data_IF_519788602969
#
_entry.id   IF_519788602969
#
_cell.length_a   1.000
_cell.length_b   1.000
_cell.length_c   1.000
_cell.angle_alpha   90.00
_cell.angle_beta   90.00
_cell.angle_gamma   90.00
#
_symmetry.space_group_name_H-M   'P 1'
#
loop_
_entity.id
_entity.type
_entity.pdbx_description
1 polymer ?
#
# COMPACT_ATOMS: atom_id res chain seq x y z
N UNK A 1 -23.53 -0.62 16.65
CA UNK A 1 -23.25 -1.85 17.05
C UNK A 1 -24.72 -2.04 17.16
N UNK A 2 -25.44 -1.72 18.24
CA UNK A 2 -27.19 -1.63 18.83
C UNK A 2 -28.35 -2.09 17.87
N UNK A 3 -28.12 -1.25 16.71
CA UNK A 3 -28.91 -1.14 16.03
C UNK A 3 -28.60 -2.58 14.75
N UNK A 4 -27.56 -2.86 14.46
CA UNK A 4 -26.94 -4.26 13.83
C UNK A 4 -27.40 -4.93 14.51
N UNK A 5 -27.26 -5.43 16.04
CA UNK A 5 -27.84 -6.26 16.35
C UNK A 5 -29.10 -6.65 16.81
N UNK A 6 -30.08 -5.83 16.60
CA UNK A 6 -31.26 -5.78 16.04
C UNK A 6 -31.33 -6.62 14.94
N UNK A 7 -30.93 -5.99 14.42
CA UNK A 7 -31.56 -6.52 12.52
C UNK A 7 -31.21 -7.72 12.78
N UNK A 8 -29.65 -8.16 13.14
CA UNK A 8 -29.35 -9.68 12.97
C UNK A 8 -30.25 -10.61 14.06
N UNK A 9 -30.74 -10.08 15.20
CA UNK A 9 -31.58 -10.70 15.76
C UNK A 9 -32.85 -11.14 15.12
N UNK A 10 -33.42 -10.16 14.35
CA UNK A 10 -34.91 -9.86 13.55
C UNK A 10 -35.23 -11.11 12.83
N UNK A 11 -33.86 -11.79 12.54
CA UNK A 11 -33.80 -13.52 11.70
C UNK A 11 -34.54 -14.70 11.74
N UNK A 12 -35.28 -14.62 12.31
CA UNK A 12 -35.92 -15.15 13.19
C UNK A 12 -36.51 -16.40 12.22
N UNK A 13 -36.66 -17.87 11.53
CA UNK A 13 -36.67 -18.34 10.66
C UNK A 13 -36.22 -18.23 9.20
N UNK A 14 -35.47 -17.40 9.14
CA UNK A 14 -34.74 -16.93 7.52
C UNK A 14 -33.62 -18.04 7.70
N UNK A 15 -33.06 -17.87 5.98
CA UNK A 15 -32.38 -18.52 5.90
C UNK A 15 -31.03 -17.51 5.43
N UNK A 16 -30.12 -17.72 5.92
CA UNK A 16 -28.98 -16.90 5.84
C UNK A 16 -27.59 -17.16 5.50
N UNK A 17 -27.17 -16.68 4.08
CA UNK A 17 -25.56 -17.07 4.10
C UNK A 17 -24.86 -16.25 4.86
N UNK A 18 -23.95 -17.37 5.05
CA UNK A 18 -22.79 -16.50 5.87
C UNK A 18 -21.36 -17.07 5.26
N UNK A 19 -20.33 -16.64 5.05
CA UNK A 19 -19.11 -17.13 4.61
C UNK A 19 -18.43 -17.49 5.86
N UNK A 20 -18.08 -18.41 6.39
CA UNK A 20 -17.44 -19.01 7.13
C UNK A 20 -15.63 -18.34 7.93
N UNK A 21 -15.36 -18.31 6.13
CA UNK A 21 -14.09 -17.77 6.53
C UNK A 21 -13.78 -16.12 6.17
N UNK A 22 -14.86 -15.51 6.53
CA UNK A 22 -15.25 -13.77 6.33
C UNK A 22 -16.48 -13.32 7.35
N UNK A 23 -17.16 -13.94 7.50
CA UNK A 23 -18.34 -13.80 8.66
C UNK A 23 -17.09 -13.56 9.86
N UNK A 24 -17.61 -12.34 11.04
CA UNK A 24 -17.07 -12.58 12.02
C UNK A 24 -18.31 -13.40 12.91
N UNK A 25 -17.67 -13.91 14.00
CA UNK A 25 -17.82 -14.81 14.77
C UNK A 25 -19.37 -14.10 15.72
N UNK A 26 -19.10 -12.86 15.66
CA UNK A 26 -20.30 -12.16 17.01
C UNK A 26 -21.46 -12.08 15.71
N UNK A 27 -21.67 -11.66 14.54
CA UNK A 27 -22.89 -11.80 13.42
C UNK A 27 -23.11 -12.98 13.57
N UNK A 28 -22.74 -14.06 13.26
CA UNK A 28 -22.86 -15.31 13.21
C UNK A 28 -23.34 -16.25 14.25
N UNK A 29 -23.46 -15.70 15.58
CA UNK A 29 -23.36 -15.95 16.93
C UNK A 29 -25.18 -15.15 17.31
N UNK A 30 -25.17 -13.95 16.34
CA UNK A 30 -26.43 -13.30 16.75
C UNK A 30 -27.47 -13.82 15.93
N UNK A 31 -27.33 -14.09 15.07
CA UNK A 31 -28.11 -14.93 13.85
C UNK A 31 -28.58 -16.15 14.27
N UNK A 32 -28.10 -17.25 14.67
CA UNK A 32 -28.32 -18.43 15.57
C UNK A 32 -29.25 -18.37 16.88
N UNK A 33 -28.65 -17.28 17.25
CA UNK A 33 -29.64 -16.69 18.46
C UNK A 33 -30.96 -16.11 18.40
N UNK A 34 -30.73 -15.76 17.24
CA UNK A 34 -32.34 -14.72 16.76
C UNK A 34 -32.97 -15.78 16.21
N UNK A 35 -33.01 -17.16 16.00
CA UNK A 35 -33.37 -18.53 15.00
C UNK A 35 -32.84 -18.38 13.54
N UNK A 36 -32.47 -17.50 13.20
CA UNK A 36 -31.38 -18.01 11.86
C UNK A 36 -31.09 -19.46 11.36
N UNK A 37 -31.39 -19.81 10.24
CA UNK A 37 -30.30 -20.90 10.03
C UNK A 37 -29.18 -20.64 9.31
N UNK A 38 -28.49 -20.39 9.43
CA UNK A 38 -26.81 -19.93 8.84
C UNK A 38 -26.53 -21.20 7.53
N UNK A 39 -26.22 -20.55 6.49
CA UNK A 39 -25.85 -21.42 5.29
C UNK A 39 -24.44 -21.09 4.98
N UNK A 40 -23.58 -22.07 5.55
CA UNK A 40 -22.15 -21.65 4.99
C UNK A 40 -21.92 -21.67 3.39
N UNK A 41 -21.96 -20.30 2.69
CA UNK A 41 -21.18 -20.38 1.28
C UNK A 41 -19.89 -19.14 1.34
N UNK A 42 -19.29 -18.92 0.17
CA UNK A 42 -18.85 -18.09 -0.27
C UNK A 42 -19.60 -16.63 -0.40
N UNK A 43 -18.89 -15.69 0.40
CA UNK A 43 -19.58 -14.29 0.21
C UNK A 43 -20.26 -13.56 -1.24
N UNK A 44 -21.09 -13.36 -1.77
CA UNK A 44 -21.68 -13.64 -3.39
C UNK A 44 -21.12 -12.26 -3.75
N UNK A 45 -20.68 -11.39 -2.36
CA UNK A 45 -20.39 -10.11 -2.93
C UNK A 45 -18.99 -9.62 -3.58
N UNK A 46 -17.86 -10.82 -2.83
CA UNK A 46 -16.69 -10.76 -2.83
C UNK A 46 -16.00 -10.71 -4.47
N UNK A 47 -16.42 -11.69 -5.51
CA UNK A 47 -15.91 -11.48 -7.12
C UNK A 47 -16.81 -10.29 -7.18
N UNK A 48 -17.87 -9.57 -7.54
CA UNK A 48 -18.62 -8.81 -7.72
C UNK A 48 -17.67 -7.25 -7.58
N UNK A 49 -17.34 -7.11 -5.75
CA UNK A 49 -16.54 -6.15 -4.83
C UNK A 49 -15.30 -6.33 -6.04
N UNK A 50 -14.45 -7.28 -6.20
CA UNK A 50 -13.07 -7.41 -6.60
C UNK A 50 -13.21 -7.25 -8.38
N UNK A 51 -13.89 -7.36 -8.88
CA UNK A 51 -14.28 -6.88 -10.43
C UNK A 51 -14.37 -5.48 -10.66
N UNK A 52 -13.77 -3.92 -10.57
CA UNK A 52 -13.49 -2.86 -10.95
C UNK A 52 -14.59 -2.77 -12.26
N UNK A 53 -15.83 -1.73 -11.60
CA UNK A 53 -16.03 -0.96 -13.01
C UNK A 53 -15.83 -0.17 -13.92
N UNK A 54 -16.18 0.47 -14.89
CA UNK A 54 -15.66 1.14 -15.91
C UNK A 54 -15.03 2.72 -14.94
N UNK A 55 -15.57 3.04 -13.79
CA UNK A 55 -15.68 4.39 -13.03
C UNK A 55 -14.74 3.77 -12.23
N UNK A 56 -14.46 3.06 -11.39
CA UNK A 56 -13.26 2.23 -10.76
C UNK A 56 -11.86 2.70 -11.72
N UNK A 57 -12.31 1.68 -12.77
CA UNK A 57 -11.09 1.71 -13.57
C UNK A 57 -10.45 2.93 -14.09
N UNK A 58 -11.46 4.12 -14.46
CA UNK A 58 -11.05 5.17 -14.74
C UNK A 58 -10.73 5.97 -13.54
N UNK A 59 -11.11 6.17 -12.33
CA UNK A 59 -10.39 6.51 -11.21
C UNK A 59 -9.28 5.88 -11.08
N UNK A 60 -9.22 5.01 -11.15
CA UNK A 60 -7.43 3.92 -10.73
C UNK A 60 -6.07 4.44 -11.88
N UNK A 61 -6.90 4.59 -13.02
CA UNK A 61 -5.83 5.21 -13.65
C UNK A 61 -5.35 6.82 -13.52
N UNK A 62 -6.43 7.43 -13.28
CA UNK A 62 -6.06 8.96 -12.94
C UNK A 62 -5.60 9.13 -11.24
N UNK A 63 -5.65 8.26 -10.57
CA UNK A 63 -5.10 8.34 -9.36
C UNK A 63 -3.61 7.75 -9.35
N UNK A 64 -3.16 7.19 -10.09
CA UNK A 64 -1.97 6.76 -10.34
C UNK A 64 -1.31 7.47 -11.25
N UNK A 65 -1.84 8.37 -12.16
CA UNK A 65 -1.27 9.49 -12.90
C UNK A 65 -1.01 10.52 -11.62
N UNK A 66 -1.86 11.19 -10.88
CA UNK A 66 -1.56 12.25 -9.70
C UNK A 66 -0.53 11.98 -9.22
N UNK A 67 -0.17 10.18 -8.01
CA UNK A 67 0.92 9.86 -7.44
C UNK A 67 1.59 9.88 -8.29
N UNK A 68 1.96 9.29 -9.44
CA UNK A 68 3.42 9.28 -10.10
C UNK A 68 4.09 10.41 -10.33
N UNK A 69 3.01 11.78 -10.66
CA UNK A 69 3.49 13.47 -10.17
C UNK A 69 4.37 13.69 -8.90
N UNK A 70 3.99 13.48 -7.86
CA UNK A 70 4.05 13.22 -6.66
C UNK A 70 5.39 12.26 -5.87
N UNK A 71 5.48 11.28 -6.51
CA UNK A 71 6.94 10.20 -6.66
C UNK A 71 7.96 10.64 -7.68
N UNK A 72 7.38 11.15 -8.97
CA UNK A 72 8.47 12.03 -9.66
C UNK A 72 9.15 13.40 -9.61
N UNK A 73 8.66 14.01 -9.02
CA UNK A 73 8.72 15.56 -7.61
C UNK A 73 9.73 15.02 -6.70
N UNK A 74 8.89 13.70 -5.92
CA UNK A 74 10.19 13.65 -4.83
C UNK A 74 11.49 13.18 -5.16
N UNK A 75 11.85 12.11 -6.48
CA UNK A 75 12.81 12.17 -6.89
C UNK A 75 13.85 12.86 -7.39
N UNK A 76 13.15 13.68 -7.70
CA UNK A 76 13.86 14.51 -8.95
C UNK A 76 14.23 15.69 -7.57
N UNK A 77 13.44 15.91 -6.33
CA UNK A 77 14.48 16.65 -5.47
C UNK A 77 15.23 15.64 -4.87
N UNK A 78 15.24 14.79 -4.31
CA UNK A 78 16.02 13.59 -3.64
C UNK A 78 17.44 14.22 -4.24
N UNK A 79 17.36 13.44 -5.68
CA UNK A 79 18.94 13.76 -6.48
C UNK A 79 19.19 15.02 -6.23
N UNK A 80 18.30 16.64 -6.84
CA UNK A 80 19.11 17.35 -5.89
C UNK A 80 19.14 17.86 -4.67
N UNK A 81 19.09 17.49 -3.63
CA UNK A 81 19.59 17.38 -2.38
C UNK A 81 20.91 16.93 -2.63
N UNK A 82 21.10 15.42 -2.69
CA UNK A 82 22.37 14.81 -2.96
C UNK A 82 23.21 15.30 -3.82
N UNK A 83 23.07 16.10 -4.85
CA UNK A 83 24.09 16.67 -5.66
C UNK A 83 24.66 18.15 -5.03
N UNK A 84 23.92 18.72 -3.60
CA UNK A 84 24.26 19.40 -2.82
C UNK A 84 25.06 19.36 -1.22
N UNK A 85 25.25 17.60 -1.47
CA UNK A 85 25.79 16.70 -0.44
C UNK A 85 24.76 16.67 0.63
N UNK A 86 23.20 17.18 0.84
CA UNK A 86 22.61 16.96 1.58
C UNK A 86 21.67 15.31 1.63
N UNK A 87 22.47 14.46 2.37
CA UNK A 87 21.90 13.44 3.21
C UNK A 87 21.02 13.62 3.84
N UNK A 88 19.61 13.08 3.60
CA UNK A 88 18.62 13.21 4.86
C UNK A 88 18.45 11.63 5.47
N UNK A 89 17.53 11.57 6.46
CA UNK A 89 17.31 10.12 7.16
C UNK A 89 15.86 9.66 6.79
N UNK A 90 15.82 8.33 6.88
CA UNK A 90 14.24 7.83 6.08
C UNK A 90 13.08 8.44 6.80
N UNK A 91 13.11 9.21 7.70
CA UNK A 91 11.91 9.73 8.34
C UNK A 91 11.76 11.18 7.21
N UNK A 92 12.12 12.00 7.59
CA UNK A 92 12.49 13.15 6.43
C UNK A 92 12.24 12.63 4.94
N UNK A 93 13.04 11.94 4.69
CA UNK A 93 12.33 11.41 3.38
C UNK A 93 11.29 11.00 3.08
N UNK A 94 10.51 10.39 4.09
CA UNK A 94 8.62 9.69 3.91
C UNK A 94 7.94 10.80 3.87
N UNK A 95 8.28 12.23 4.87
CA UNK A 95 7.64 12.97 4.85
C UNK A 95 7.43 13.98 3.92
N UNK A 96 8.67 14.17 3.09
CA UNK A 96 8.79 15.00 1.80
C UNK A 96 7.90 14.45 1.24
N UNK A 97 7.54 13.07 1.00
CA UNK A 97 6.79 12.16 -0.18
C UNK A 97 5.76 12.72 0.03
N UNK A 98 5.21 12.26 1.44
CA UNK A 98 4.13 12.72 1.92
C UNK A 98 3.46 14.54 1.28
N UNK A 99 4.57 15.37 1.85
CA UNK A 99 3.88 16.66 1.92
C UNK A 99 3.87 16.63 0.04
N UNK A 100 4.76 16.01 -0.67
CA UNK A 100 4.68 16.20 -2.51
C UNK A 100 3.15 15.31 -2.71
N UNK A 101 2.75 14.88 -1.98
CA UNK A 101 1.17 14.32 -2.09
C UNK A 101 0.37 14.67 -1.53
N UNK A 102 0.28 15.75 -0.26
CA UNK A 102 -0.59 16.67 0.25
C UNK A 102 -0.53 17.65 -1.23
N UNK A 103 0.05 18.19 -2.02
CA UNK A 103 -0.20 19.33 -2.89
C UNK A 103 -0.82 18.83 -3.59
N UNK A 104 -1.48 17.46 -3.84
CA UNK A 104 -1.66 16.96 -5.03
C UNK A 104 -3.63 17.00 -4.70
N UNK A 105 -4.38 17.09 -6.08
CA UNK A 105 -5.92 16.99 -5.62
C UNK A 105 -6.47 15.42 -5.44
N UNK A 106 -7.52 15.55 -4.85
CA UNK A 106 -7.99 14.38 -4.37
C UNK A 106 -7.02 13.42 -3.12
N UNK A 107 -5.91 13.49 -2.92
CA UNK A 107 -5.64 13.32 -1.74
C UNK A 107 -6.25 13.06 -0.21
N UNK A 108 -6.50 11.58 0.60
CA UNK A 108 -7.04 11.74 1.36
C UNK A 108 -6.37 11.04 2.47
N UNK A 109 -4.94 10.91 2.46
CA UNK A 109 -4.10 10.45 3.05
C UNK A 109 -2.81 9.00 2.24
N UNK A 110 -2.00 8.70 3.10
CA UNK A 110 -1.25 7.58 2.67
C UNK A 110 -2.12 5.96 2.50
N UNK A 111 -1.95 5.58 1.67
CA UNK A 111 -2.65 4.37 1.45
C UNK A 111 -2.16 2.84 2.50
N UNK A 112 -1.02 3.51 3.18
CA UNK A 112 -0.46 2.41 4.22
C UNK A 112 0.85 3.18 4.33
N UNK A 113 1.53 2.38 5.81
CA UNK A 113 2.56 3.37 6.34
C UNK A 113 3.88 3.13 5.30
N UNK A 114 4.64 4.33 4.94
CA UNK A 114 5.47 4.49 3.68
C UNK A 114 6.76 3.57 4.36
N UNK A 115 7.14 2.82 4.11
CA UNK A 115 8.41 2.34 4.00
C UNK A 115 9.46 2.80 3.81
N UNK A 116 10.18 3.47 4.04
CA UNK A 116 11.30 4.15 3.65
C UNK A 116 12.68 3.33 4.54
N UNK A 117 14.11 2.75 3.40
CA UNK A 117 14.38 2.33 4.09
C UNK A 117 16.08 2.54 3.11
N UNK A 118 16.89 2.85 4.25
CA UNK A 118 18.41 3.26 3.81
C UNK A 118 19.23 1.99 3.68
N UNK A 119 19.96 1.75 2.96
CA UNK A 119 21.03 0.61 2.84
C UNK A 119 20.19 -0.55 2.87
N UNK A 120 21.55 -1.46 3.92
CA UNK A 120 20.83 -3.08 4.39
C UNK A 120 19.16 -2.58 5.17
N UNK A 121 18.88 -1.44 5.78
CA UNK A 121 16.86 -1.79 5.98
C UNK A 121 16.55 -2.14 5.14
N UNK A 122 16.69 -1.81 3.58
CA UNK A 122 15.62 -1.93 2.68
C UNK A 122 15.72 -3.67 2.23
N UNK A 123 16.11 -4.70 3.02
CA UNK A 123 16.60 -5.88 3.22
C UNK A 123 15.51 -6.73 3.94
N UNK A 124 14.91 -5.36 4.97
CA UNK A 124 13.81 -5.99 6.04
C UNK A 124 12.23 -5.87 5.23
N UNK A 125 11.36 -6.75 4.81
CA UNK A 125 10.09 -6.92 4.60
C UNK A 125 9.41 -5.96 5.58
N UNK A 126 8.54 -4.93 4.95
CA UNK A 126 7.57 -4.00 6.31
C UNK A 126 8.45 -3.41 7.07
N UNK A 127 9.66 -2.89 6.57
CA UNK A 127 10.46 -1.89 7.50
C UNK A 127 9.51 -1.18 8.20
N UNK A 128 9.73 -0.42 8.97
CA UNK A 128 9.42 0.53 9.49
C UNK A 128 10.02 1.58 10.40
N UNK A 129 10.80 2.55 9.89
CA UNK A 129 11.50 3.36 10.47
C UNK A 129 11.36 4.58 12.08
N UNK A 130 9.89 4.11 12.05
CA UNK A 130 9.57 4.67 13.81
C UNK A 130 9.84 3.89 14.38
N UNK A 131 9.85 2.52 14.46
CA UNK A 131 10.52 1.61 15.61
C UNK A 131 11.66 1.45 15.96
N UNK A 132 12.25 2.52 15.28
CA UNK A 132 14.22 2.55 15.64
C UNK A 132 14.08 4.03 15.46
N UNK A 133 15.82 4.26 15.28
CA UNK A 133 16.11 5.63 15.31
C UNK A 133 16.10 5.73 13.66
N UNK A 134 16.01 6.32 12.75
CA UNK A 134 15.44 6.80 11.45
C UNK A 134 17.47 6.70 10.64
N UNK A 135 17.42 6.06 9.94
CA UNK A 135 18.76 5.62 9.50
C UNK A 135 19.01 7.19 8.12
N UNK A 136 19.93 7.70 8.53
CA UNK A 136 20.75 8.45 7.11
C UNK A 136 20.86 7.84 6.26
N UNK A 137 20.52 8.22 5.01
CA UNK A 137 21.10 7.55 3.72
C UNK A 137 22.68 7.63 3.82
N UNK A 138 22.64 6.44 3.38
CA UNK A 138 24.89 6.50 3.20
C UNK A 138 25.00 6.68 1.83
N UNK A 139 26.41 7.34 1.64
CA UNK A 139 26.68 7.53 0.39
C UNK A 139 27.24 6.09 -0.46
N UNK A 140 27.04 6.39 -1.13
CA UNK A 140 27.15 5.08 -2.51
C UNK A 140 26.80 3.62 -2.40
N UNK A 141 25.33 4.07 -2.05
CA UNK A 141 24.02 3.09 -1.66
C UNK A 141 23.07 2.77 -2.32
N UNK A 142 22.30 2.36 -2.01
CA UNK A 142 20.51 1.99 -2.29
C UNK A 142 19.57 2.61 -1.40
N UNK A 143 18.37 3.06 -1.99
CA UNK A 143 17.23 3.63 -1.06
C UNK A 143 15.80 3.03 -1.59
N UNK A 144 15.24 2.85 -1.01
CA UNK A 144 13.92 1.82 -1.34
C UNK A 144 13.26 2.70 -0.53
N UNK A 145 12.13 3.43 -1.40
CA UNK A 145 10.72 3.84 -1.17
C UNK A 145 9.69 2.78 -1.17
N UNK A 146 8.98 2.24 -0.72
CA UNK A 146 7.38 1.73 -1.07
C UNK A 146 6.39 2.77 -0.34
N UNK A 147 5.43 3.33 -0.96
CA UNK A 147 4.00 3.91 -0.60
C UNK A 147 3.52 4.38 -1.18
N UNK A 148 2.14 4.73 -0.84
CA UNK A 148 1.07 4.86 -1.63
C UNK A 148 -0.02 5.81 -1.06
N UNK A 149 -0.85 6.65 -2.22
CA UNK A 149 -1.93 7.50 -1.82
C UNK A 149 -3.27 6.73 -1.71
N UNK A 150 -4.42 7.47 -0.70
CA UNK A 150 -5.55 6.91 -1.15
C UNK A 150 -6.36 8.20 -1.46
N UNK A 151 -6.52 7.81 -2.54
CA UNK A 151 -7.67 9.23 -3.14
C UNK A 151 -9.24 9.07 -3.14
N UNK A 152 -9.89 10.12 -3.87
CA UNK A 152 -11.12 9.79 -3.68
C UNK A 152 -11.69 9.12 -4.56
N UNK A 153 -11.19 8.55 -5.75
CA UNK A 153 -11.70 7.47 -6.93
C UNK A 153 -10.02 6.98 -7.14
N UNK A 154 -9.19 6.09 -5.96
CA UNK A 154 -8.23 5.22 -6.25
C UNK A 154 -7.44 5.04 -5.05
N UNK A 155 -6.89 4.34 -5.56
CA UNK A 155 -5.72 3.80 -4.00
C UNK A 155 -4.70 3.35 -4.92
N UNK A 156 -3.26 3.96 -4.42
CA UNK A 156 -2.06 3.39 -5.09
C UNK A 156 -0.78 2.76 -4.26
N UNK A 157 0.00 2.10 -4.93
CA UNK A 157 1.19 1.66 -4.11
C UNK A 157 2.26 1.34 -4.78
N UNK A 158 3.42 2.11 -4.70
CA UNK A 158 4.37 2.22 -5.46
C UNK A 158 5.65 2.19 -4.44
N UNK A 159 6.66 1.08 -5.41
CA UNK A 159 8.12 0.71 -4.60
C UNK A 159 8.88 1.13 -5.72
N UNK A 160 10.10 1.82 -5.13
CA UNK A 160 11.25 2.00 -6.25
C UNK A 160 12.29 1.84 -5.35
N UNK A 161 13.52 1.53 -5.77
CA UNK A 161 14.75 1.17 -5.41
C UNK A 161 15.64 1.92 -6.31
N UNK A 162 16.44 3.40 -5.26
CA UNK A 162 17.31 4.00 -6.56
C UNK A 162 18.60 4.17 -5.81
N UNK A 163 19.38 4.58 -6.77
CA UNK A 163 21.08 4.80 -6.30
C UNK A 163 21.42 5.86 -5.53
N UNK A 164 21.83 5.85 -4.59
CA UNK A 164 22.52 7.13 -3.74
C UNK A 164 24.08 6.81 -4.44
N UNK A 165 24.88 8.01 -4.98
CA UNK A 165 26.06 8.37 -5.45
C UNK A 165 26.03 6.90 -6.21
N UNK A 166 27.23 6.32 -5.93
CA UNK A 166 27.67 5.05 -7.02
C UNK A 166 27.67 4.08 -6.07
N UNK A 167 26.57 3.26 -6.24
CA UNK A 167 26.40 1.87 -5.69
C UNK A 167 27.63 0.67 -6.04
N UNK A 168 28.45 -0.50 -4.96
CA UNK A 168 28.89 -1.30 -5.68
C UNK A 168 28.86 -2.09 -6.39
N UNK A 169 29.57 -2.21 -7.56
CA UNK A 169 29.71 -3.61 -8.81
C UNK A 169 28.58 -4.75 -8.45
N UNK A 170 28.87 -5.18 -7.57
CA UNK A 170 27.91 -6.16 -7.09
C UNK A 170 26.26 -6.13 -6.58
N UNK A 171 26.25 -4.62 -5.89
CA UNK A 171 24.88 -4.05 -5.57
C UNK A 171 24.25 -4.01 -7.00
N UNK A 172 24.81 -3.48 -8.12
CA UNK A 172 24.33 -3.11 -9.45
C UNK A 172 23.94 -4.49 -10.13
N UNK A 173 24.92 -5.67 -9.95
CA UNK A 173 24.89 -6.69 -10.39
C UNK A 173 23.76 -7.24 -10.20
N UNK A 174 23.65 -7.73 -8.79
CA UNK A 174 22.09 -7.77 -8.47
C UNK A 174 20.88 -7.30 -8.82
N UNK A 175 20.98 -5.89 -8.74
CA UNK A 175 19.72 -5.08 -8.93
C UNK A 175 19.36 -5.38 -10.33
N UNK A 176 20.27 -5.77 -11.29
CA UNK A 176 19.95 -6.07 -12.75
C UNK A 176 19.36 -7.55 -12.76
N UNK A 177 20.07 -8.44 -12.03
CA UNK A 177 19.46 -9.67 -11.89
C UNK A 177 17.67 -9.82 -11.37
N UNK A 178 17.49 -8.78 -10.29
CA UNK A 178 16.02 -8.89 -10.07
C UNK A 178 15.53 -8.25 -11.04
N UNK A 179 15.61 -7.35 -11.41
CA UNK A 179 15.17 -6.84 -12.77
C UNK A 179 14.23 -7.63 -13.71
N UNK A 180 15.35 -8.46 -14.06
CA UNK A 180 15.45 -9.24 -15.01
C UNK A 180 14.55 -10.60 -14.68
N UNK A 181 14.36 -10.83 -13.58
CA UNK A 181 13.24 -11.77 -12.69
C UNK A 181 11.88 -11.39 -12.86
N UNK A 182 11.99 -9.98 -12.36
CA UNK A 182 10.41 -9.12 -12.40
C UNK A 182 10.06 -9.12 -13.84
N UNK A 183 10.85 -8.33 -14.89
CA UNK A 183 10.25 -8.77 -16.44
C UNK A 183 9.82 -9.67 -17.17
N UNK A 184 11.14 -10.83 -16.72
CA UNK A 184 10.59 -12.75 -17.03
C UNK A 184 8.71 -12.79 -16.91
N UNK A 185 8.72 -12.69 -15.35
CA UNK A 185 7.58 -13.02 -14.50
C UNK A 185 5.95 -12.15 -15.08
N UNK A 186 6.57 -11.22 -15.45
CA UNK A 186 5.82 -9.80 -16.30
C UNK A 186 5.01 -10.34 -18.02
N UNK A 187 6.46 -11.30 -18.38
CA UNK A 187 5.94 -11.42 -19.53
C UNK A 187 5.34 -13.67 -19.43
N UNK A 188 4.98 -13.87 -18.53
CA UNK A 188 4.78 -15.18 -18.12
C UNK A 188 3.11 -15.04 -18.29
#
# INVERSE_FOLDING_TARGET
PHEAATLLAGQAGQRVVADPHTANAWSQQLLEQGGATLIAAPDPVLLPKACKNAVEVAGARQAHVRDAVAVVRFLAWLDAQLQHGQYHDEAGLADQLLAFREDGEHFQGPSFDTISAAGGNAAMCHYNHRNATPARLPPDSVYLVDSGGQYTDGTTDITRTVAIGTPAAEVRKLFTLVLQGHIALDQA
#
